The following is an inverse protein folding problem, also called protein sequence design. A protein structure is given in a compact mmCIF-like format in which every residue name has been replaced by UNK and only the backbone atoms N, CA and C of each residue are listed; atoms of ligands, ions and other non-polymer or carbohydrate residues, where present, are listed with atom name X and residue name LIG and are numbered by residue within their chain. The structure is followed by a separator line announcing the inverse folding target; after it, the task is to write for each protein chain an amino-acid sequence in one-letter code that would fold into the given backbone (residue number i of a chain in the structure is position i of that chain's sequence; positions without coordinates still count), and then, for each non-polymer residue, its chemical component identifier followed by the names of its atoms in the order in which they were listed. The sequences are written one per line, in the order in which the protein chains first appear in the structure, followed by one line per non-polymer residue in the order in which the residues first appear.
data_IF_876781516027
#
_entry.id   IF_876781516027
#
_cell.length_a   1.000
_cell.length_b   1.000
_cell.length_c   1.000
_cell.angle_alpha   90.00
_cell.angle_beta   90.00
_cell.angle_gamma   90.00
#
_symmetry.space_group_name_H-M   'P 1'
#
loop_
_entity.id
_entity.type
_entity.pdbx_description
1 polymer ?
#
# COMPACT_ATOMS: atom_id res chain seq x y z
N UNK A 1 36.73 -3.04 -16.95
CA UNK A 1 35.29 -2.59 -16.29
C UNK A 1 34.29 -2.65 -17.02
N UNK A 2 33.61 -3.55 -16.72
CA UNK A 2 32.42 -3.83 -17.08
C UNK A 2 31.21 -3.28 -15.99
N UNK A 3 30.61 -2.14 -17.28
CA UNK A 3 30.05 -1.20 -17.18
C UNK A 3 28.91 -2.16 -17.31
N UNK A 4 28.20 -2.60 -16.45
CA UNK A 4 26.81 -3.34 -16.16
C UNK A 4 25.69 -2.27 -16.05
N UNK A 5 25.50 -1.25 -17.14
CA UNK A 5 24.08 -0.34 -17.04
C UNK A 5 22.96 -1.53 -17.42
N UNK A 6 22.68 -1.99 -16.30
CA UNK A 6 21.23 -2.61 -15.91
C UNK A 6 20.41 -1.21 -15.86
N UNK A 7 19.66 -0.89 -16.76
CA UNK A 7 19.43 0.07 -16.34
C UNK A 7 18.09 -1.17 -15.70
N UNK A 8 17.91 -0.73 -14.78
CA UNK A 8 16.90 -1.35 -13.64
C UNK A 8 15.65 -0.53 -14.14
N UNK A 9 15.15 -0.76 -15.31
CA UNK A 9 13.26 -0.52 -15.17
C UNK A 9 12.89 -1.24 -14.45
N UNK A 10 12.13 -0.22 -13.70
CA UNK A 10 11.15 -0.52 -12.42
C UNK A 10 10.18 -1.50 -12.76
N UNK A 11 9.66 -2.40 -12.02
CA UNK A 11 8.80 -3.28 -12.58
C UNK A 11 7.21 -3.01 -11.79
N UNK A 12 6.22 -2.41 -12.45
CA UNK A 12 5.09 -1.97 -11.61
C UNK A 12 4.04 -3.20 -11.33
N UNK A 13 4.77 -3.61 -10.07
CA UNK A 13 4.27 -5.04 -9.20
C UNK A 13 2.77 -4.44 -8.73
N UNK A 14 2.06 -3.54 -8.91
CA UNK A 14 0.69 -3.26 -8.71
C UNK A 14 -0.10 -3.73 -9.69
N UNK A 15 0.28 -4.29 -10.87
CA UNK A 15 -0.37 -4.90 -12.18
C UNK A 15 -0.76 -6.15 -11.88
N UNK A 16 -0.34 -6.82 -11.08
CA UNK A 16 -0.77 -7.75 -10.27
C UNK A 16 -1.76 -8.18 -9.64
N UNK A 17 -2.57 -9.22 -10.33
CA UNK A 17 -3.67 -8.63 -9.03
C UNK A 17 -2.92 -9.31 -7.36
N UNK A 18 -3.75 -9.18 -6.51
CA UNK A 18 -4.01 -9.75 -5.42
C UNK A 18 -2.29 -9.28 -4.65
N UNK A 19 -1.30 -8.45 -4.96
CA UNK A 19 -0.43 -8.03 -4.84
C UNK A 19 -0.71 -7.65 -2.87
N UNK A 20 -1.75 -7.14 -2.62
CA UNK A 20 -1.83 -6.31 -1.78
C UNK A 20 -2.66 -7.02 -0.60
N UNK A 21 -3.39 -8.39 -0.90
CA UNK A 21 -4.05 -9.46 -0.40
C UNK A 21 -4.79 -9.23 0.42
N UNK A 22 -5.64 -7.67 0.28
CA UNK A 22 -6.70 -7.12 1.33
C UNK A 22 -8.43 -6.71 0.38
N UNK A 23 -9.07 -6.99 0.71
CA UNK A 23 -10.22 -5.90 0.81
C UNK A 23 -10.29 -4.58 1.18
N UNK A 24 -10.23 -3.60 0.32
CA UNK A 24 -10.27 -1.62 0.69
C UNK A 24 -8.17 -1.58 1.09
N UNK A 25 -7.62 -2.38 -0.01
CA UNK A 25 -6.25 -2.28 -0.04
C UNK A 25 -5.90 -1.80 -1.16
N UNK A 26 -4.87 -0.83 -1.22
CA UNK A 26 -4.51 0.22 -1.99
C UNK A 26 -2.82 -0.27 -2.61
N UNK A 27 -2.31 -0.75 -3.53
CA UNK A 27 -1.05 -0.59 -3.96
C UNK A 27 -0.60 0.71 -4.84
N UNK A 28 0.50 0.87 -4.37
CA UNK A 28 1.03 2.15 -4.43
C UNK A 28 3.07 1.60 -5.44
N UNK A 29 2.77 1.62 -6.50
CA UNK A 29 4.21 1.33 -7.18
C UNK A 29 5.06 2.59 -6.80
N UNK A 30 6.51 1.82 -6.37
CA UNK A 30 7.48 2.92 -6.18
C UNK A 30 8.77 2.74 -6.70
N UNK A 31 9.84 3.46 -7.13
CA UNK A 31 11.13 3.19 -7.71
C UNK A 31 11.91 1.77 -7.20
N UNK A 32 11.90 0.36 -7.65
CA UNK A 32 12.67 -0.79 -6.96
C UNK A 32 11.74 -1.70 -5.67
N UNK A 33 10.58 -0.81 -5.53
CA UNK A 33 9.69 -1.90 -4.42
C UNK A 33 7.90 -0.96 -4.88
N UNK A 34 6.97 -1.89 -3.84
CA UNK A 34 5.66 -1.24 -3.51
C UNK A 34 5.18 -1.11 -2.51
N UNK A 35 4.32 -0.11 -2.18
CA UNK A 35 3.35 -0.28 -1.20
C UNK A 35 1.80 -0.41 -0.87
N UNK A 36 2.00 -0.91 -0.08
CA UNK A 36 0.46 -1.52 0.13
C UNK A 36 -0.58 -0.77 1.46
N UNK A 37 -0.89 0.26 1.24
CA UNK A 37 -1.76 1.42 1.84
C UNK A 37 -3.43 0.91 1.72
N UNK A 38 -4.05 1.10 2.58
CA UNK A 38 -5.31 0.88 3.06
C UNK A 38 -6.26 2.03 2.71
N UNK A 39 -7.28 1.93 1.92
CA UNK A 39 -8.18 2.95 1.25
C UNK A 39 -8.80 4.15 2.92
N UNK A 40 -9.10 5.41 2.12
CA UNK A 40 -9.64 6.20 2.82
C UNK A 40 -10.82 5.44 4.19
N UNK A 41 -10.39 5.58 5.46
CA UNK A 41 -11.24 5.18 6.44
C UNK A 41 -11.03 3.58 7.25
N UNK A 42 -9.83 3.44 6.14
CA UNK A 42 -9.53 1.97 6.35
C UNK A 42 -8.05 1.76 7.26
N UNK A 43 -7.78 0.87 8.16
CA UNK A 43 -6.60 0.44 8.65
C UNK A 43 -5.86 -0.61 8.55
N UNK A 44 -4.62 -0.97 8.55
CA UNK A 44 -4.30 -2.22 8.53
C UNK A 44 -4.39 -2.78 9.63
N UNK A 45 -5.09 -4.09 9.77
CA UNK A 45 -4.88 -4.37 11.38
C UNK A 45 -3.62 -5.13 11.94
N UNK A 46 -3.86 -5.77 12.81
CA UNK A 46 -2.91 -7.14 13.12
C UNK A 46 -2.62 -8.18 12.38
N UNK A 47 -3.44 -8.44 11.29
CA UNK A 47 -3.53 -9.59 10.74
C UNK A 47 -3.01 -9.07 8.84
N UNK A 48 -2.55 -7.92 8.90
CA UNK A 48 -2.29 -7.56 7.53
C UNK A 48 -3.39 -7.03 6.31
N UNK A 49 -5.20 -7.53 7.11
CA UNK A 49 -5.85 -6.60 6.52
C UNK A 49 -6.36 -5.30 6.69
N UNK A 50 -7.19 -4.48 5.40
CA UNK A 50 -7.55 -3.59 5.98
C UNK A 50 -8.97 -3.10 6.41
N UNK A 51 -9.21 -3.02 8.16
CA UNK A 51 -10.49 -2.85 8.56
C UNK A 51 -11.04 -1.69 8.76
N UNK A 52 -12.09 -0.80 8.35
CA UNK A 52 -12.39 0.09 9.08
C UNK A 52 -11.83 0.92 10.41
N UNK A 53 -11.45 1.90 10.37
CA UNK A 53 -11.00 2.42 11.80
C UNK A 53 -11.97 3.30 12.46
N UNK A 54 -12.81 1.97 13.66
CA UNK A 54 -13.32 2.58 14.45
C UNK A 54 -12.74 3.60 15.57
N UNK A 55 -11.53 3.43 15.43
CA UNK A 55 -10.98 4.21 16.44
C UNK A 55 -10.69 5.78 16.05
N UNK A 56 -10.08 5.87 14.82
CA UNK A 56 -10.25 7.34 14.18
C UNK A 56 -11.91 7.78 13.95
N UNK A 57 -13.13 7.61 14.25
CA UNK A 57 -14.18 8.02 13.97
C UNK A 57 -14.74 9.03 15.24
N UNK A 58 -13.44 9.01 15.86
CA UNK A 58 -13.46 10.15 16.89
C UNK A 58 -12.60 11.16 16.34
N UNK A 59 -12.65 11.78 15.27
CA UNK A 59 -12.41 13.06 14.46
C UNK A 59 -12.94 13.95 16.18
N UNK A 60 -12.15 14.44 16.75
CA UNK A 60 -12.87 15.61 17.97
C UNK A 60 -12.93 16.74 17.08
N UNK A 61 -14.09 16.79 16.63
CA UNK A 61 -14.40 18.09 16.29
C UNK A 61 -15.06 18.81 17.56
N UNK A 62 -13.82 19.52 18.24
CA UNK A 62 -14.29 20.52 19.80
C UNK A 62 -15.36 21.42 19.06
N UNK A 63 -16.65 21.19 19.60
CA UNK A 63 -17.32 22.54 19.45
C UNK A 63 -17.20 23.56 20.56
#
# INVERSE_FOLDING_TARGET
LMNDSHECEDVDECLEEGRCGGEHSKCINTEGSYDCTCEEGFVKNSNGACDIDVRGKFHFVLH
#
